data_IF_359321889474
#
_entry.id   IF_359321889474
#
_cell.length_a   1.000
_cell.length_b   1.000
_cell.length_c   1.000
_cell.angle_alpha   90.00
_cell.angle_beta   90.00
_cell.angle_gamma   90.00
#
_symmetry.space_group_name_H-M   'P 1'
#
loop_
_entity.id
_entity.type
_entity.pdbx_description
1 polymer ?
#
# COMPACT_ATOMS: atom_id res chain seq x y z
N UNK A 1 26.06 19.28 11.20
CA UNK A 1 26.00 17.93 10.04
C UNK A 1 24.72 17.26 10.63
N UNK A 2 23.82 17.60 9.27
CA UNK A 2 22.69 16.62 9.54
C UNK A 2 22.36 15.53 9.16
N UNK A 3 21.96 15.03 10.16
CA UNK A 3 21.44 13.59 9.88
C UNK A 3 19.68 13.47 9.67
N UNK A 4 19.63 13.62 7.99
CA UNK A 4 18.34 13.52 7.79
C UNK A 4 18.10 13.62 6.73
N UNK A 5 18.96 12.12 5.97
CA UNK A 5 18.69 11.77 4.16
C UNK A 5 18.45 10.50 4.50
N UNK A 6 17.18 9.80 4.45
CA UNK A 6 17.48 8.76 3.04
C UNK A 6 16.05 8.12 3.33
N UNK A 7 15.09 7.92 4.61
CA UNK A 7 13.72 7.13 4.76
C UNK A 7 13.09 7.85 3.79
N UNK A 8 11.84 6.90 3.20
CA UNK A 8 10.40 7.33 2.57
C UNK A 8 9.65 7.46 3.40
N UNK A 9 8.80 8.54 2.80
CA UNK A 9 7.53 8.49 3.60
C UNK A 9 6.56 7.05 4.08
N UNK A 10 5.69 7.18 4.90
CA UNK A 10 5.07 5.82 5.36
C UNK A 10 4.19 5.58 3.71
N UNK A 11 3.31 6.60 3.27
CA UNK A 11 3.08 6.95 2.10
C UNK A 11 3.32 5.93 1.00
N UNK A 12 4.75 6.49 0.39
CA UNK A 12 5.65 6.29 -0.49
C UNK A 12 6.43 4.71 -0.18
N UNK A 13 6.23 3.54 0.73
CA UNK A 13 6.69 2.84 1.36
C UNK A 13 5.56 1.90 1.55
N UNK A 14 4.80 1.98 1.50
CA UNK A 14 3.10 1.22 1.02
C UNK A 14 2.92 1.07 -0.41
N UNK A 15 2.91 2.47 -0.98
CA UNK A 15 3.05 1.97 -2.28
C UNK A 15 4.18 1.50 -3.02
N UNK A 16 5.33 1.37 -2.60
CA UNK A 16 6.24 0.79 -3.24
C UNK A 16 5.90 -0.78 -3.06
N UNK A 17 5.76 -0.75 -1.43
CA UNK A 17 5.41 -2.57 -1.50
C UNK A 17 4.48 -3.34 -2.11
N UNK A 18 3.54 -2.24 -2.65
CA UNK A 18 2.13 -2.39 -2.91
C UNK A 18 2.36 -2.77 -4.38
N UNK A 19 3.56 -2.26 -5.30
CA UNK A 19 3.99 -2.24 -6.37
C UNK A 19 4.65 -3.22 -6.47
N UNK A 20 5.66 -3.92 -5.58
CA UNK A 20 6.80 -5.00 -5.85
C UNK A 20 5.87 -6.38 -5.94
N UNK A 21 4.83 -6.01 -4.78
CA UNK A 21 3.63 -7.13 -4.45
C UNK A 21 3.19 -7.91 -5.55
N UNK A 22 2.92 -7.30 -6.31
CA UNK A 22 1.93 -7.07 -7.86
C UNK A 22 2.65 -6.80 -8.76
N UNK A 23 3.73 -7.30 -9.00
CA UNK A 23 4.56 -6.88 -10.19
C UNK A 23 4.44 -5.79 -10.89
N UNK A 24 3.53 -4.41 -10.70
CA UNK A 24 3.30 -2.98 -11.10
C UNK A 24 4.61 -2.32 -10.96
N UNK A 25 4.56 -1.76 -12.06
CA UNK A 25 5.93 -0.25 -12.29
C UNK A 25 5.01 0.74 -11.90
N UNK A 26 5.71 1.97 -11.44
CA UNK A 26 5.58 3.40 -11.21
C UNK A 26 4.94 3.72 -12.49
N UNK A 27 4.54 3.56 -14.03
CA UNK A 27 4.14 3.54 -14.80
C UNK A 27 2.87 3.64 -14.87
N UNK A 28 2.50 2.01 -14.12
CA UNK A 28 1.34 2.04 -13.68
C UNK A 28 0.32 2.68 -12.62
N UNK A 29 1.38 2.77 -12.07
CA UNK A 29 0.75 3.95 -10.37
C UNK A 29 0.20 5.37 -11.51
N UNK A 30 1.28 6.00 -12.42
CA UNK A 30 1.29 7.14 -13.17
C UNK A 30 -0.61 7.08 -14.27
N UNK A 31 -0.13 6.21 -14.66
CA UNK A 31 -1.41 5.75 -15.49
C UNK A 31 -2.68 5.56 -14.55
N UNK A 32 -2.67 4.79 -13.11
CA UNK A 32 -3.82 4.87 -12.64
C UNK A 32 -4.42 5.79 -11.66
N UNK A 33 -3.41 6.77 -11.65
CA UNK A 33 -3.85 8.08 -10.46
C UNK A 33 -4.04 9.47 -11.92
N UNK A 34 -3.47 9.10 -12.72
CA UNK A 34 -3.26 10.12 -14.22
C UNK A 34 -2.20 11.40 -13.44
N UNK A 35 -1.55 11.26 -12.11
CA UNK A 35 -0.18 12.06 -11.79
C UNK A 35 0.66 11.85 -12.73
N UNK A 36 1.46 13.13 -12.60
CA UNK A 36 2.57 13.67 -13.31
C UNK A 36 3.77 12.64 -12.64
N UNK A 37 4.90 12.27 -12.68
CA UNK A 37 5.54 11.75 -12.03
C UNK A 37 6.13 12.40 -10.99
N UNK A 38 6.71 13.83 -10.91
CA UNK A 38 7.03 14.87 -10.28
C UNK A 38 6.52 14.82 -9.03
N UNK A 39 4.93 14.19 -9.25
CA UNK A 39 3.87 14.00 -7.41
C UNK A 39 5.08 13.00 -7.21
N UNK A 40 5.53 12.17 -7.68
CA UNK A 40 5.68 10.47 -6.80
C UNK A 40 7.18 11.20 -6.01
N UNK A 41 7.70 12.20 -6.07
CA UNK A 41 9.20 13.12 -5.83
C UNK A 41 8.89 13.72 -4.84
N UNK A 42 7.54 14.09 -4.83
CA UNK A 42 6.91 14.62 -3.52
C UNK A 42 6.26 13.96 -2.73
N UNK A 43 5.79 12.57 -3.22
CA UNK A 43 5.55 11.48 -2.32
C UNK A 43 6.51 11.25 -1.89
N UNK A 44 7.69 10.48 -2.31
CA UNK A 44 8.60 10.50 -1.34
C UNK A 44 9.24 11.27 -0.03
N UNK A 45 8.53 12.43 -0.35
CA UNK A 45 9.30 13.14 0.31
C UNK A 45 8.57 14.09 1.59
N UNK A 46 6.85 12.88 1.86
CA UNK A 46 6.26 12.96 2.95
C UNK A 46 5.02 13.97 2.03
N UNK A 47 5.05 14.72 1.28
CA UNK A 47 3.69 15.64 0.71
C UNK A 47 2.28 14.43 0.21
N UNK A 48 1.72 14.70 0.76
CA UNK A 48 0.17 14.19 0.74
C UNK A 48 -0.57 14.09 -0.81
N UNK A 49 -1.49 13.06 -0.74
CA UNK A 49 -2.42 13.16 -1.50
C UNK A 49 -3.72 13.42 -1.60
N UNK A 50 -4.63 13.58 -2.78
CA UNK A 50 -6.38 14.11 -2.35
C UNK A 50 -6.69 12.39 -2.40
N UNK A 51 -7.90 12.80 -2.16
CA UNK A 51 -8.87 11.53 -1.75
C UNK A 51 -8.98 10.94 -3.05
N UNK A 52 -9.26 11.84 -4.28
CA UNK A 52 -9.10 10.92 -5.67
C UNK A 52 -8.41 10.02 -5.88
N UNK A 53 -7.01 11.27 -5.55
CA UNK A 53 -5.82 10.08 -5.64
C UNK A 53 -5.67 8.68 -4.54
N UNK A 54 -6.10 8.70 -3.82
CA UNK A 54 -5.98 7.73 -2.79
C UNK A 54 -6.93 6.85 -3.16
N UNK A 55 -8.49 7.43 -3.46
CA UNK A 55 -9.66 6.21 -4.34
C UNK A 55 -8.61 5.79 -5.97
N UNK A 56 -8.12 6.03 -6.67
CA UNK A 56 -7.39 6.16 -7.66
C UNK A 56 -6.27 4.70 -7.27
N UNK A 57 -5.37 4.65 -6.30
CA UNK A 57 -4.44 4.10 -5.91
C UNK A 57 -5.20 2.64 -5.12
N UNK A 58 -6.16 3.27 -4.43
CA UNK A 58 -6.77 1.83 -3.89
C UNK A 58 -7.77 0.93 -5.05
N UNK A 59 -8.12 1.44 -5.60
CA UNK A 59 -8.58 0.74 -6.92
C UNK A 59 -6.99 -0.38 -7.95
N UNK A 60 -6.21 0.44 -7.62
CA UNK A 60 -5.47 -0.59 -8.27
C UNK A 60 -5.39 -1.28 -7.61
N UNK A 61 -4.54 -0.95 -6.44
CA UNK A 61 -4.01 -2.39 -5.18
C UNK A 61 -5.42 -2.79 -4.85
N UNK A 62 -6.58 -3.27 -5.45
CA UNK A 62 -7.70 -4.05 -5.00
C UNK A 62 -7.96 -4.08 -3.65
N UNK A 63 -7.71 -2.39 -2.52
CA UNK A 63 -7.83 -2.56 -1.28
C UNK A 63 -9.01 -1.30 -1.07
N UNK A 64 -9.15 -0.95 0.56
CA UNK A 64 -10.16 -0.21 0.84
C UNK A 64 -9.20 1.30 0.13
N UNK A 65 -10.06 2.53 0.16
CA UNK A 65 -9.33 3.84 0.08
C UNK A 65 -8.88 4.33 1.64
N UNK A 66 -9.63 3.63 2.56
CA UNK A 66 -8.98 4.30 3.79
C UNK A 66 -7.81 3.82 4.31
N UNK A 67 -7.23 2.62 3.93
CA UNK A 67 -6.37 1.74 4.27
C UNK A 67 -5.21 2.53 3.20
N UNK A 68 -5.54 3.20 2.24
CA UNK A 68 -4.64 4.38 1.60
C UNK A 68 -4.39 5.63 1.98
N UNK A 69 -5.45 6.32 2.72
CA UNK A 69 -5.25 7.40 3.59
C UNK A 69 -4.68 6.98 4.50
N UNK A 70 -4.80 6.30 5.60
CA UNK A 70 -4.04 5.77 6.73
C UNK A 70 -2.77 5.94 6.24
N UNK A 71 -2.32 5.27 5.16
CA UNK A 71 -0.87 4.83 4.80
C UNK A 71 -0.54 6.93 4.41
N UNK A 72 -1.26 7.25 3.88
CA UNK A 72 -1.17 9.50 3.86
C UNK A 72 -1.48 9.64 4.92
N UNK A 73 -1.56 8.96 6.01
CA UNK A 73 -0.90 9.92 7.26
C UNK A 73 -2.65 11.07 7.49
N UNK A 74 -3.33 10.71 6.57
CA UNK A 74 -4.75 11.80 6.30
C UNK A 74 -5.90 11.30 7.56
N UNK A 75 -5.63 10.25 8.00
CA UNK A 75 -6.66 9.33 8.90
C UNK A 75 -5.82 8.28 9.97
N UNK A 76 -6.10 8.21 10.61
CA UNK A 76 -5.78 7.17 11.64
C UNK A 76 -6.31 5.56 11.52
N UNK A 77 -5.87 5.06 11.94
CA UNK A 77 -6.14 3.20 12.14
C UNK A 77 -7.49 3.28 12.70
N UNK A 78 -7.51 4.09 14.08
CA UNK A 78 -8.85 3.87 14.36
C UNK A 78 -9.45 4.89 14.02
N UNK A 79 -9.80 5.85 13.46
CA UNK A 79 -10.75 6.55 12.45
C UNK A 79 -10.69 5.90 11.27
N UNK A 80 -10.23 5.20 10.63
CA UNK A 80 -10.63 4.56 9.64
C UNK A 80 -11.55 3.07 10.15
N UNK A 81 -11.26 2.74 11.38
CA UNK A 81 -12.19 1.37 11.75
C UNK A 81 -12.00 0.22 10.82
N UNK A 82 -10.74 0.12 10.13
CA UNK A 82 -10.45 -0.81 9.20
C UNK A 82 -10.44 -2.44 9.84
N UNK A 83 -11.63 -2.82 9.90
CA UNK A 83 -12.05 -4.13 10.20
C UNK A 83 -11.23 -5.28 9.24
N UNK A 84 -10.12 -5.67 9.84
CA UNK A 84 -9.21 -6.51 8.45
C UNK A 84 -9.74 -7.43 8.49
N UNK A 85 -10.72 -8.03 7.22
CA UNK A 85 -11.71 -9.16 7.11
C UNK A 85 -10.63 -9.97 7.05
N UNK A 86 -9.39 -10.14 6.06
CA UNK A 86 -8.49 -11.55 6.31
C UNK A 86 -7.30 -11.37 7.30
N UNK A 87 -7.45 -12.53 7.83
CA UNK A 87 -6.29 -12.87 8.75
C UNK A 87 -5.11 -11.98 8.14
N UNK A 88 -4.06 -11.71 9.01
CA UNK A 88 -2.94 -10.70 8.10
C UNK A 88 -2.29 -12.17 8.24
N UNK A 89 -1.56 -12.08 6.89
CA UNK A 89 -0.63 -13.50 6.85
C UNK A 89 0.80 -13.50 7.46
N UNK A 90 1.38 -12.32 8.02
CA UNK A 90 2.22 -12.24 8.94
C UNK A 90 2.25 -12.95 10.11
N UNK A 91 0.71 -12.96 10.67
CA UNK A 91 0.47 -13.06 11.84
C UNK A 91 0.84 -15.09 11.47
N UNK A 92 0.68 -15.67 10.44
CA UNK A 92 0.59 -16.83 10.67
C UNK A 92 2.19 -17.38 10.50
N UNK A 93 2.32 -18.52 11.10
CA UNK A 93 4.17 -19.02 11.15
C UNK A 93 4.00 -19.60 9.43
N UNK A 94 5.56 -19.63 9.00
CA UNK A 94 6.16 -20.22 7.66
C UNK A 94 5.04 -21.54 7.39
N UNK A 95 4.97 -22.38 8.78
CA UNK A 95 4.27 -23.54 8.80
C UNK A 95 2.93 -23.63 8.50
N UNK A 96 2.42 -22.68 9.16
CA UNK A 96 0.70 -22.35 8.90
C UNK A 96 0.28 -22.09 7.37
N UNK A 97 1.07 -20.73 7.20
CA UNK A 97 0.98 -20.28 5.94
C UNK A 97 1.24 -21.43 4.83
N UNK A 98 2.35 -22.64 5.01
CA UNK A 98 2.80 -23.67 3.73
C UNK A 98 1.32 -24.82 3.66
N UNK A 99 1.00 -24.88 5.24
CA UNK A 99 -0.25 -26.17 5.57
C UNK A 99 -1.84 -25.45 4.85
N UNK A 100 -2.09 -24.04 4.92
CA UNK A 100 -2.96 -23.50 4.23
C UNK A 100 -3.37 -23.39 2.59
N UNK A 101 -1.64 -22.88 2.02
CA UNK A 101 -1.35 -23.23 0.97
C UNK A 101 -1.44 -24.33 -0.13
N UNK A 102 -0.91 -25.33 1.16
CA UNK A 102 -1.27 -27.16 0.18
C UNK A 102 -2.69 -27.63 0.36
N UNK A 103 -3.69 -26.98 1.22
CA UNK A 103 -5.09 -27.15 1.30
C UNK A 103 -6.19 -26.47 0.37
N UNK A 104 -5.21 -25.23 -0.35
CA UNK A 104 -6.35 -24.99 -1.34
C UNK A 104 -5.81 -25.41 -2.88
N UNK A 105 -4.59 -25.90 -2.65
CA UNK A 105 -4.01 -26.29 -3.89
C UNK A 105 -5.28 -27.60 -4.35
N UNK A 106 -5.54 -28.09 -2.91
CA UNK A 106 -6.39 -29.56 -3.48
C UNK A 106 -7.70 -29.42 -3.20
N UNK A 107 -7.95 -27.95 -3.09
CA UNK A 107 -9.03 -27.98 -3.28
C UNK A 107 -9.51 -27.73 -4.93
N UNK A 108 -8.93 -27.10 -5.85
CA UNK A 108 -8.59 -26.98 -7.26
C UNK A 108 -8.59 -28.30 -8.46
#
# INVERSE_FOLDING_TARGET
>A
MSADQNTPSSLWTYIETNLDNRGLTTGDLARATGVHRSRFTDWRRGKSISIETARAIANLFEVSPLEVLVAAELITAEEAQLRHTRPDPAALSDEELVAELRRRLKRK
#
